data_IF_087064469748
#
_entry.id   IF_087064469748
#
_cell.length_a   1.000
_cell.length_b   1.000
_cell.length_c   1.000
_cell.angle_alpha   90.00
_cell.angle_beta   90.00
_cell.angle_gamma   90.00
#
_symmetry.space_group_name_H-M   'P 1'
#
loop_
_entity.id
_entity.type
_entity.pdbx_description
1 polymer ?
#
# COMPACT_ATOMS: atom_id res chain seq x y z
N UNK A 1 11.79 12.08 -19.74
CA UNK A 1 10.63 11.50 -18.05
C UNK A 1 10.55 12.74 -17.10
N UNK A 2 9.38 12.89 -16.84
CA UNK A 2 9.30 14.22 -15.80
C UNK A 2 10.04 13.37 -14.29
N UNK A 3 10.79 14.33 -13.31
CA UNK A 3 10.95 13.30 -12.49
C UNK A 3 10.21 13.72 -11.13
N UNK A 4 10.35 12.33 -10.53
CA UNK A 4 9.19 12.41 -9.21
C UNK A 4 9.45 13.32 -8.41
N UNK A 5 8.10 13.39 -8.36
CA UNK A 5 8.09 14.89 -7.32
C UNK A 5 8.18 14.31 -5.58
N UNK A 6 8.14 13.14 -5.24
CA UNK A 6 7.89 12.27 -4.34
C UNK A 6 8.58 11.12 -4.07
N UNK A 7 9.32 10.82 -2.94
CA UNK A 7 10.01 9.49 -2.62
C UNK A 7 9.47 8.79 -1.81
N UNK A 8 9.67 7.36 -1.81
CA UNK A 8 9.60 6.48 -0.46
C UNK A 8 9.80 6.54 0.72
N UNK A 9 10.77 7.48 1.12
CA UNK A 9 10.90 7.78 2.63
C UNK A 9 9.51 9.02 2.99
N UNK A 10 9.52 10.38 1.62
CA UNK A 10 8.42 11.13 2.21
C UNK A 10 6.99 10.06 2.34
N UNK A 11 6.29 9.05 1.54
CA UNK A 11 5.32 8.08 1.60
C UNK A 11 5.40 6.89 3.06
N UNK A 12 6.75 7.19 3.24
CA UNK A 12 6.51 6.13 4.89
C UNK A 12 6.78 7.18 6.25
N UNK A 13 7.64 8.33 5.87
CA UNK A 13 7.10 9.41 7.03
C UNK A 13 5.85 9.83 6.96
N UNK A 14 5.03 10.00 5.96
CA UNK A 14 3.33 9.99 6.44
C UNK A 14 2.61 8.88 6.77
N UNK A 15 3.28 7.65 6.03
CA UNK A 15 2.76 6.38 6.46
C UNK A 15 2.69 6.55 8.77
N UNK A 16 3.97 6.81 8.63
CA UNK A 16 4.73 6.94 10.27
C UNK A 16 3.61 7.79 11.11
N UNK A 17 3.20 8.98 10.81
CA UNK A 17 2.76 9.88 11.17
C UNK A 17 1.23 10.14 10.99
N UNK A 18 0.48 9.34 10.16
CA UNK A 18 -0.53 9.24 9.95
C UNK A 18 -1.27 8.21 10.58
N UNK A 19 -2.11 8.43 11.31
CA UNK A 19 -3.24 7.88 12.39
C UNK A 19 -4.18 6.65 12.08
N UNK A 20 -5.33 7.61 10.85
CA UNK A 20 -6.64 7.48 10.89
C UNK A 20 -6.96 7.11 9.12
N UNK A 21 -5.84 7.86 8.38
CA UNK A 21 -6.11 7.98 7.32
C UNK A 21 -5.39 8.36 6.18
N UNK A 22 -4.96 7.40 5.70
CA UNK A 22 -3.84 7.07 4.64
C UNK A 22 -3.76 6.80 2.86
N UNK A 23 -4.70 7.65 2.81
CA UNK A 23 -4.64 8.23 0.71
C UNK A 23 -3.32 9.09 0.62
N UNK A 24 -3.86 8.68 -0.95
CA UNK A 24 -3.49 9.69 -1.49
C UNK A 24 -3.29 11.50 -1.41
N UNK A 25 -4.34 11.43 -1.29
CA UNK A 25 -5.01 12.93 -0.93
C UNK A 25 -4.59 13.56 0.33
N UNK A 26 -4.85 12.75 1.28
CA UNK A 26 -4.28 13.34 2.50
C UNK A 26 -2.52 13.34 2.66
N UNK A 27 -1.74 12.63 2.04
CA UNK A 27 -0.44 13.02 2.03
C UNK A 27 0.02 13.96 1.13
N UNK A 28 -0.98 14.48 0.12
CA UNK A 28 -0.65 15.47 -0.26
C UNK A 28 -0.99 16.93 0.35
N UNK A 29 -2.15 16.60 1.06
CA UNK A 29 -2.47 18.01 2.01
C UNK A 29 -1.83 18.20 3.08
N UNK A 30 -1.30 17.21 3.95
CA UNK A 30 0.35 17.28 4.72
C UNK A 30 1.18 17.67 4.37
N UNK A 31 1.84 18.06 3.12
CA UNK A 31 2.78 18.54 2.43
C UNK A 31 3.07 19.57 2.68
N UNK A 32 4.58 20.11 2.79
CA UNK A 32 4.38 21.92 3.47
C UNK A 32 4.66 22.61 2.13
N UNK A 33 4.09 23.57 1.78
CA UNK A 33 3.94 24.40 0.82
C UNK A 33 4.82 24.86 0.64
N UNK A 34 5.22 24.38 -0.57
CA UNK A 34 6.79 24.80 -1.25
C UNK A 34 6.52 24.92 -2.93
N UNK A 35 6.81 25.36 -3.94
CA UNK A 35 7.29 24.99 -5.16
C UNK A 35 7.49 23.53 -5.11
N UNK A 36 6.41 23.08 -6.37
CA UNK A 36 6.41 21.82 -6.52
C UNK A 36 5.75 20.71 -5.22
N UNK A 37 5.50 21.08 -4.69
CA UNK A 37 4.49 19.80 -3.72
C UNK A 37 3.65 18.73 -4.20
N UNK A 38 4.32 17.80 -3.50
CA UNK A 38 3.57 16.43 -4.54
C UNK A 38 2.66 16.59 -4.06
N UNK A 39 1.46 16.41 -5.83
CA UNK A 39 0.08 16.27 -5.46
C UNK A 39 -0.20 14.69 -5.23
N UNK A 40 -1.59 14.76 -4.96
CA UNK A 40 -2.04 13.15 -4.87
C UNK A 40 -1.51 12.05 -5.74
N UNK A 41 -1.81 12.62 -7.17
CA UNK A 41 -1.06 12.00 -8.83
C UNK A 41 0.27 11.32 -8.68
N UNK A 42 1.20 12.22 -7.82
CA UNK A 42 2.31 12.19 -7.55
C UNK A 42 2.74 10.65 -6.85
N UNK A 43 2.34 10.47 -5.58
CA UNK A 43 2.15 9.96 -4.56
C UNK A 43 1.32 8.43 -5.43
N UNK A 44 0.19 8.56 -6.10
CA UNK A 44 -0.47 7.30 -7.06
C UNK A 44 0.55 6.50 -7.51
N UNK A 45 1.28 7.41 -8.62
CA UNK A 45 2.34 7.05 -9.60
C UNK A 45 3.52 5.90 -8.80
N UNK A 46 4.04 6.66 -7.63
CA UNK A 46 4.97 6.08 -6.69
C UNK A 46 4.74 4.58 -6.32
N UNK A 47 3.46 4.48 -5.87
CA UNK A 47 2.68 3.59 -5.45
C UNK A 47 2.48 2.38 -6.56
N UNK A 48 2.06 2.86 -7.52
CA UNK A 48 2.22 1.81 -8.90
C UNK A 48 3.10 1.64 -9.69
N UNK A 49 4.33 2.33 -9.07
CA UNK A 49 5.70 1.50 -9.65
C UNK A 49 6.34 0.38 -9.04
N UNK A 50 5.86 0.67 -7.93
CA UNK A 50 6.74 -0.28 -7.03
C UNK A 50 5.28 -1.72 -6.88
N UNK A 51 5.44 -2.53 -8.08
CA UNK A 51 4.63 -3.75 -8.12
C UNK A 51 5.57 -4.40 -6.89
N UNK A 52 4.83 -4.41 -5.62
CA UNK A 52 5.73 -5.96 -4.57
C UNK A 52 5.95 -7.00 -5.29
N UNK A 53 7.01 -7.40 -5.12
CA UNK A 53 7.58 -8.67 -5.49
C UNK A 53 6.67 -9.32 -4.17
N UNK A 54 5.90 -10.10 -4.77
CA UNK A 54 4.75 -10.93 -4.13
C UNK A 54 5.87 -12.33 -3.53
N UNK A 55 6.92 -12.67 -4.72
CA UNK A 55 7.52 -13.47 -4.15
C UNK A 55 8.77 -13.68 -2.74
N UNK A 56 9.08 -12.32 -3.02
CA UNK A 56 9.99 -11.66 -2.36
C UNK A 56 9.63 -12.00 -1.15
N UNK A 57 8.32 -10.94 -0.50
CA UNK A 57 8.00 -11.39 0.71
C UNK A 57 7.37 -12.49 0.85
N UNK A 58 6.50 -13.32 0.10
CA UNK A 58 6.41 -14.66 0.99
C UNK A 58 7.73 -15.24 1.23
N UNK A 59 8.79 -15.97 0.51
CA UNK A 59 10.07 -16.03 1.40
C UNK A 59 10.20 -15.52 2.61
N UNK A 60 10.21 -14.45 2.48
CA UNK A 60 10.42 -13.56 4.25
C UNK A 60 9.40 -14.31 5.16
N UNK A 61 8.14 -14.15 4.46
CA UNK A 61 6.98 -14.72 5.89
C UNK A 61 7.08 -15.79 6.34
N UNK A 62 7.32 -16.70 4.79
CA UNK A 62 7.25 -17.88 5.17
C UNK A 62 8.32 -18.87 6.47
N UNK A 63 9.86 -18.46 6.64
CA UNK A 63 10.31 -18.82 7.77
C UNK A 63 9.39 -18.96 9.04
N UNK A 64 8.73 -18.20 9.41
CA UNK A 64 7.71 -18.11 10.78
C UNK A 64 5.94 -18.83 10.38
N UNK A 65 5.76 -19.24 9.20
CA UNK A 65 4.85 -19.69 8.98
C UNK A 65 4.86 -21.46 9.41
N UNK A 66 4.06 -22.25 10.33
CA UNK A 66 3.73 -23.35 10.30
C UNK A 66 3.01 -23.90 9.33
N UNK A 67 3.45 -24.80 8.36
CA UNK A 67 2.42 -24.89 6.94
C UNK A 67 1.66 -26.24 7.50
N UNK A 68 1.90 -26.95 8.16
CA UNK A 68 1.16 -28.38 8.52
C UNK A 68 0.02 -27.98 9.83
N UNK A 69 -0.15 -26.79 10.00
CA UNK A 69 -0.99 -26.25 11.30
C UNK A 69 -1.39 -24.62 11.07
N UNK A 70 -2.64 -24.83 11.15
CA UNK A 70 -3.21 -23.43 10.97
C UNK A 70 -5.07 -23.22 11.40
N UNK A 71 -4.88 -22.05 11.19
CA UNK A 71 -6.74 -21.63 11.33
C UNK A 71 -7.13 -21.60 10.88
N UNK A 72 -8.82 -21.90 10.30
CA UNK A 72 -9.48 -21.33 9.05
C UNK A 72 -9.91 -19.69 9.50
N UNK A 73 -9.21 -18.87 9.09
CA UNK A 73 -9.49 -17.38 9.30
C UNK A 73 -10.82 -17.02 8.00
N UNK A 74 -11.97 -16.70 8.23
CA UNK A 74 -12.96 -16.47 7.64
C UNK A 74 -12.67 -15.08 7.99
N UNK A 75 -11.90 -13.65 6.64
CA UNK A 75 -12.44 -12.15 6.66
C UNK A 75 -13.43 -11.95 6.16
N UNK A 76 -14.17 -11.47 6.35
CA UNK A 76 -15.57 -10.83 5.91
C UNK A 76 -15.06 -9.46 5.48
N UNK A 77 -14.20 -8.76 5.29
CA UNK A 77 -13.52 -7.62 4.90
C UNK A 77 -13.01 -7.76 3.62
N UNK A 78 -13.31 -8.90 2.67
CA UNK A 78 -12.71 -8.99 1.27
C UNK A 78 -14.35 -9.24 0.36
N UNK A 79 -15.73 -9.00 1.24
CA UNK A 79 -16.85 -9.19 0.74
C UNK A 79 -17.18 -8.31 -0.41
N UNK A 80 -17.11 -6.95 0.03
CA UNK A 80 -17.31 -5.67 -0.41
C UNK A 80 -16.20 -5.13 -1.61
N UNK A 81 -15.87 -5.79 -1.95
CA UNK A 81 -14.74 -5.45 -3.21
C UNK A 81 -15.65 -5.85 -4.57
N UNK A 82 -16.45 -4.93 -5.31
CA UNK A 82 -17.15 -5.10 -6.23
C UNK A 82 -16.58 -5.77 -7.58
N UNK A 83 -15.38 -6.17 -7.46
CA UNK A 83 -14.49 -6.80 -8.68
C UNK A 83 -14.10 -8.05 -8.01
N UNK A 84 -14.41 -8.64 -6.90
CA UNK A 84 -13.76 -9.60 -6.21
C UNK A 84 -14.82 -11.03 -6.90
N UNK A 85 -14.02 -12.15 -7.76
CA UNK A 85 -14.18 -12.98 -8.51
C UNK A 85 -14.41 -13.95 -7.16
N UNK A 86 -15.90 -14.38 -7.02
CA UNK A 86 -16.14 -15.57 -6.39
C UNK A 86 -15.17 -16.80 -6.84
N UNK A 87 -14.68 -17.25 -5.89
CA UNK A 87 -14.48 -18.44 -5.96
C UNK A 87 -15.29 -19.69 -5.26
N UNK A 88 -15.62 -20.05 -6.61
CA UNK A 88 -16.77 -21.23 -6.82
C UNK A 88 -16.26 -22.72 -6.28
N UNK A 89 -16.40 -23.71 -5.25
CA UNK A 89 -16.25 -25.09 -5.50
C UNK A 89 -17.30 -25.66 -5.69
#
# INVERSE_FOLDING_TARGET
>A
MNHSRCSDLDYINFLLAAQKAFTCTEAARCQPDKPLSPAHDAFTRLLKRQLPDTGALWREAEVVVDKERGLLVLDDTTLDKPHAIRLLT
#
